data_IF_165751508537
#
_entry.id   IF_165751508537
#
_cell.length_a   1.000
_cell.length_b   1.000
_cell.length_c   1.000
_cell.angle_alpha   90.00
_cell.angle_beta   90.00
_cell.angle_gamma   90.00
#
_symmetry.space_group_name_H-M   'P 1'
#
loop_
_entity.id
_entity.type
_entity.pdbx_description
1 polymer ?
#
# COMPACT_ATOMS: atom_id res chain seq x y z
N UNK A 1 -37.83 -22.58 0.39
CA UNK A 1 -36.55 -21.58 1.52
C UNK A 1 -35.38 -21.21 0.68
N UNK A 2 -35.75 -20.55 0.08
CA UNK A 2 -34.98 -20.09 -1.06
C UNK A 2 -33.30 -19.59 -0.69
N UNK A 3 -32.42 -20.58 -1.42
CA UNK A 3 -31.11 -20.81 -1.25
C UNK A 3 -30.74 -19.99 -2.54
N UNK A 4 -30.70 -18.24 -2.62
CA UNK A 4 -30.19 -17.25 -3.85
C UNK A 4 -30.23 -16.06 -3.48
N UNK A 5 -29.56 -15.75 -2.24
CA UNK A 5 -29.57 -14.47 -1.92
C UNK A 5 -28.50 -13.64 -1.92
N UNK A 6 -27.97 -12.75 -2.59
CA UNK A 6 -27.87 -11.72 -3.17
C UNK A 6 -26.41 -11.52 -2.90
N UNK A 7 -25.18 -12.03 -3.36
CA UNK A 7 -23.81 -11.51 -3.49
C UNK A 7 -23.47 -10.28 -3.89
N UNK A 8 -24.15 -9.30 -2.88
CA UNK A 8 -23.79 -7.62 -3.20
C UNK A 8 -22.14 -7.75 -2.40
N UNK A 9 -21.21 -7.37 -2.94
CA UNK A 9 -19.90 -7.58 -2.64
C UNK A 9 -20.05 -6.03 -1.71
N UNK A 10 -20.46 -6.27 -0.46
CA UNK A 10 -19.98 -5.53 0.69
C UNK A 10 -18.82 -5.77 0.98
N UNK A 11 -17.89 -5.09 1.12
CA UNK A 11 -16.56 -5.02 1.68
C UNK A 11 -16.16 -5.64 2.74
N UNK A 12 -16.59 -6.62 3.72
CA UNK A 12 -16.77 -6.70 4.84
C UNK A 12 -15.75 -7.37 5.43
N UNK A 13 -15.52 -6.33 6.45
CA UNK A 13 -14.24 -6.27 7.31
C UNK A 13 -14.15 -7.58 7.94
N UNK A 14 -12.80 -8.07 8.53
CA UNK A 14 -12.65 -8.84 9.39
C UNK A 14 -13.17 -8.43 10.26
N UNK A 15 -13.96 -9.42 11.53
CA UNK A 15 -14.24 -9.01 12.94
C UNK A 15 -13.25 -9.29 13.93
N UNK A 16 -12.96 -8.54 15.28
CA UNK A 16 -12.41 -9.44 15.75
C UNK A 16 -12.18 -10.80 16.59
N UNK A 17 -13.72 -11.37 16.32
CA UNK A 17 -13.36 -12.68 16.46
C UNK A 17 -12.94 -13.62 15.20
N UNK A 18 -13.85 -13.02 14.09
CA UNK A 18 -12.99 -13.76 13.28
C UNK A 18 -11.50 -13.64 13.14
N UNK A 19 -10.48 -12.20 13.33
CA UNK A 19 -9.48 -12.43 13.56
C UNK A 19 -8.35 -13.67 14.34
N UNK A 20 -9.33 -13.92 15.53
CA UNK A 20 -8.50 -14.49 16.99
C UNK A 20 -8.95 -15.71 16.74
N UNK A 21 -10.50 -16.59 15.38
CA UNK A 21 -10.16 -17.71 14.96
C UNK A 21 -9.24 -18.09 14.07
N UNK A 22 -9.05 -16.78 13.49
CA UNK A 22 -8.01 -17.10 12.30
C UNK A 22 -6.83 -17.01 12.54
N UNK A 23 -6.54 -16.50 13.64
CA UNK A 23 -4.70 -16.46 14.52
C UNK A 23 -4.94 -18.17 15.18
N UNK A 24 -5.55 -18.27 16.01
CA UNK A 24 -5.89 -19.97 16.45
C UNK A 24 -5.65 -21.29 15.50
N UNK A 25 -6.22 -20.71 14.41
CA UNK A 25 -6.42 -21.51 13.64
C UNK A 25 -4.93 -22.07 12.60
N UNK A 26 -3.98 -20.35 12.15
CA UNK A 26 -2.68 -20.37 11.92
C UNK A 26 -1.77 -21.18 12.71
N UNK A 27 -1.82 -21.24 14.22
CA UNK A 27 -1.09 -21.48 15.20
C UNK A 27 -1.05 -22.94 15.43
N UNK A 28 -2.30 -23.62 15.59
CA UNK A 28 -2.73 -24.80 15.21
C UNK A 28 -2.22 -25.74 14.32
N UNK A 29 -2.18 -24.96 13.16
CA UNK A 29 -1.37 -25.58 11.91
C UNK A 29 0.18 -26.09 12.25
N UNK A 30 0.62 -25.71 12.86
CA UNK A 30 1.96 -25.77 13.10
C UNK A 30 3.08 -26.42 12.38
N UNK A 31 3.61 -25.04 11.09
CA UNK A 31 4.51 -25.34 10.14
C UNK A 31 3.85 -25.28 9.17
N UNK A 32 3.77 -25.39 8.14
CA UNK A 32 3.08 -25.15 6.55
C UNK A 32 1.46 -25.63 6.72
N UNK A 33 1.14 -23.61 6.62
CA UNK A 33 -0.44 -23.61 6.68
C UNK A 33 -0.70 -23.59 5.41
N UNK A 34 -2.05 -24.77 5.53
CA UNK A 34 -3.11 -24.80 4.43
C UNK A 34 -3.57 -24.08 4.41
N UNK A 35 -4.64 -22.79 3.30
CA UNK A 35 -5.27 -21.83 3.54
C UNK A 35 -6.26 -22.43 2.98
N UNK A 36 -6.85 -23.53 2.60
CA UNK A 36 -8.00 -23.88 1.94
C UNK A 36 -8.67 -24.93 3.48
N UNK A 37 -7.58 -25.40 4.17
CA UNK A 37 -8.20 -25.88 5.12
C UNK A 37 -8.56 -24.69 6.21
N UNK A 38 -7.98 -24.22 6.66
CA UNK A 38 -8.31 -22.55 7.46
C UNK A 38 -9.77 -22.30 6.67
N UNK A 39 -9.39 -22.03 5.42
CA UNK A 39 -10.81 -21.52 5.09
C UNK A 39 -12.46 -21.92 5.66
N UNK A 40 -12.09 -23.55 5.12
CA UNK A 40 -13.44 -24.34 5.59
C UNK A 40 -13.91 -24.14 7.12
N UNK A 41 -12.71 -24.42 7.05
CA UNK A 41 -12.67 -23.92 9.34
C UNK A 41 -13.35 -22.47 9.78
N UNK A 42 -13.29 -21.69 9.07
CA UNK A 42 -13.49 -20.03 8.83
C UNK A 42 -15.36 -20.52 8.65
N UNK A 43 -15.27 -20.75 6.99
CA UNK A 43 -16.44 -20.86 6.55
C UNK A 43 -17.37 -19.44 6.43
N UNK A 44 -16.97 -18.48 6.48
CA UNK A 44 -17.52 -17.05 6.19
C UNK A 44 -16.30 -16.48 4.93
N UNK A 45 -15.00 -17.21 5.45
CA UNK A 45 -13.82 -16.56 4.07
C UNK A 45 -13.47 -17.48 3.16
N UNK A 46 -12.57 -16.99 2.50
CA UNK A 46 -12.15 -17.78 1.29
C UNK A 46 -10.72 -17.55 2.05
N UNK A 47 -9.89 -18.82 1.21
CA UNK A 47 -8.42 -19.31 1.48
C UNK A 47 -7.49 -17.88 1.56
N UNK A 48 -8.11 -17.24 0.07
CA UNK A 48 -7.33 -15.93 -0.32
C UNK A 48 -7.08 -14.97 0.96
N UNK A 49 -8.90 -14.27 1.04
CA UNK A 49 -9.42 -13.49 2.34
C UNK A 49 -7.93 -14.47 3.60
N UNK A 50 -8.58 -14.98 3.88
CA UNK A 50 -7.67 -15.78 5.39
C UNK A 50 -6.19 -15.55 5.49
N UNK A 51 -5.43 -15.40 3.66
CA UNK A 51 -3.91 -15.40 3.88
C UNK A 51 -3.74 -14.13 3.86
N UNK A 52 -4.40 -13.19 3.39
CA UNK A 52 -3.87 -11.49 2.70
C UNK A 52 -3.79 -10.97 4.27
N UNK A 53 -5.34 -11.63 4.96
CA UNK A 53 -5.77 -11.47 6.16
C UNK A 53 -4.31 -11.28 7.40
N UNK A 54 -3.74 -12.53 7.71
CA UNK A 54 -2.97 -13.20 8.60
C UNK A 54 -1.37 -12.05 7.74
N UNK A 55 -1.58 -11.96 6.36
CA UNK A 55 -0.03 -12.14 6.20
C UNK A 55 0.23 -10.19 6.41
N UNK A 56 -0.92 -9.73 6.20
CA UNK A 56 -0.89 -8.34 6.40
C UNK A 56 -1.19 -7.74 7.68
N UNK A 57 -1.94 -8.18 8.29
CA UNK A 57 -2.11 -7.39 9.85
C UNK A 57 -2.25 -8.68 10.95
N UNK A 58 -2.17 -9.99 11.30
CA UNK A 58 -2.21 -10.83 11.98
C UNK A 58 -1.02 -11.28 12.43
N UNK A 59 0.18 -11.49 11.72
CA UNK A 59 1.03 -11.98 11.64
C UNK A 59 1.95 -11.10 12.79
N UNK A 60 2.26 -12.01 13.80
CA UNK A 60 3.02 -11.45 14.61
C UNK A 60 4.59 -10.66 14.75
N UNK A 61 5.13 -10.33 13.39
CA UNK A 61 6.17 -9.85 12.59
C UNK A 61 5.36 -8.57 13.05
N UNK A 62 4.28 -8.32 12.48
CA UNK A 62 3.58 -6.87 11.79
C UNK A 62 3.35 -5.89 13.26
N UNK A 63 3.77 -4.55 13.34
CA UNK A 63 4.38 -3.90 14.35
C UNK A 63 3.35 -2.99 14.44
N UNK A 64 2.70 -2.82 14.92
CA UNK A 64 1.30 -1.16 15.28
C UNK A 64 1.98 0.01 15.90
N UNK A 65 3.07 0.58 15.55
CA UNK A 65 3.52 1.56 15.58
C UNK A 65 3.41 2.51 14.75
N UNK A 66 3.67 4.13 15.27
CA UNK A 66 3.55 5.17 14.56
C UNK A 66 4.28 5.06 13.32
N UNK A 67 4.38 5.75 11.98
CA UNK A 67 5.73 5.54 11.35
C UNK A 67 6.66 6.93 11.13
N UNK A 68 7.42 6.57 11.28
CA UNK A 68 8.86 7.67 11.57
C UNK A 68 9.48 7.90 10.62
N UNK A 69 9.83 9.38 10.70
CA UNK A 69 10.45 10.02 9.37
C UNK A 69 11.56 9.41 9.10
N UNK A 70 12.61 8.07 9.51
CA UNK A 70 13.47 7.57 8.47
C UNK A 70 12.36 6.39 8.07
N UNK A 71 11.70 5.77 8.36
CA UNK A 71 10.85 5.11 7.86
C UNK A 71 10.34 5.63 6.32
N UNK A 72 9.83 6.81 6.57
CA UNK A 72 9.53 7.79 5.25
C UNK A 72 10.29 7.67 4.45
N UNK A 73 11.72 8.68 4.59
CA UNK A 73 12.28 8.64 3.66
C UNK A 73 13.20 7.41 3.54
N UNK A 74 13.36 6.00 3.84
CA UNK A 74 13.50 5.23 2.51
C UNK A 74 12.24 4.54 2.26
N UNK A 75 10.98 4.59 2.68
CA UNK A 75 9.97 4.40 1.37
C UNK A 75 9.87 5.31 0.07
N UNK A 76 10.37 6.35 0.36
CA UNK A 76 10.68 7.72 -0.77
C UNK A 76 11.62 6.69 -1.65
N UNK A 77 12.91 6.53 -1.06
CA UNK A 77 14.12 6.14 -1.70
C UNK A 77 14.07 4.74 -2.68
N UNK A 78 13.34 3.98 -1.83
CA UNK A 78 13.07 2.61 -1.91
C UNK A 78 12.49 2.60 -3.19
N UNK A 79 10.85 3.49 -3.22
CA UNK A 79 9.99 3.45 -4.77
C UNK A 79 11.02 4.13 -5.51
N UNK A 80 11.94 5.09 -5.95
CA UNK A 80 12.16 5.27 -6.72
C UNK A 80 13.50 4.35 -7.45
N UNK A 81 13.95 3.72 -6.29
CA UNK A 81 15.04 2.46 -7.17
C UNK A 81 13.96 1.06 -7.38
N UNK A 82 12.95 0.90 -6.74
CA UNK A 82 12.07 -0.16 -7.04
C UNK A 82 10.89 -0.38 -7.93
N UNK A 83 10.11 1.22 -8.06
CA UNK A 83 8.98 1.55 -8.09
C UNK A 83 7.62 0.80 -7.02
N UNK A 84 6.75 0.61 -7.67
CA UNK A 84 5.81 0.05 -7.11
C UNK A 84 5.70 -1.56 -6.31
N UNK A 85 6.55 -2.10 -6.44
CA UNK A 85 7.21 -3.54 -5.95
C UNK A 85 6.82 -3.76 -4.28
N UNK A 86 5.50 -2.91 -3.97
CA UNK A 86 5.62 -2.60 -1.76
C UNK A 86 6.57 -3.68 -1.46
N UNK A 87 6.01 -5.27 -1.61
CA UNK A 87 6.61 -6.13 -1.05
C UNK A 87 8.17 -6.12 -0.77
N UNK A 88 8.54 -5.46 -1.63
CA UNK A 88 10.17 -5.70 -1.78
C UNK A 88 10.53 -4.47 -1.07
N UNK A 89 9.83 -3.31 -1.23
CA UNK A 89 10.30 -2.12 -0.15
C UNK A 89 9.94 -2.57 1.02
N UNK A 90 8.86 -3.70 1.79
CA UNK A 90 8.29 -3.41 2.69
C UNK A 90 9.85 -4.81 3.62
N UNK A 91 10.82 -5.35 2.63
CA UNK A 91 11.49 -6.26 3.15
C UNK A 91 12.62 -5.16 4.00
N UNK A 92 12.79 -3.99 3.47
CA UNK A 92 13.53 -2.82 4.08
C UNK A 92 12.89 -2.60 5.19
N UNK A 93 11.92 -2.58 5.63
CA UNK A 93 11.40 -2.47 6.66
C UNK A 93 10.58 -3.16 7.76
N UNK A 94 11.34 -3.28 8.95
CA UNK A 94 10.77 -4.12 9.93
C UNK A 94 9.79 -3.82 10.65
N UNK A 95 8.90 -5.02 10.50
CA UNK A 95 7.79 -5.10 10.98
C UNK A 95 6.58 -4.60 10.19
N UNK A 96 6.51 -3.84 8.67
CA UNK A 96 5.76 -3.40 7.90
C UNK A 96 5.23 -4.57 7.19
N UNK A 97 3.87 -4.66 6.88
CA UNK A 97 3.67 -5.01 5.38
C UNK A 97 3.77 -4.29 3.73
N UNK A 98 3.79 -4.99 2.67
CA UNK A 98 3.90 -4.57 1.69
C UNK A 98 2.49 -3.27 1.74
N UNK A 99 1.34 -4.00 2.23
CA UNK A 99 0.02 -3.26 2.12
C UNK A 99 0.36 -1.89 2.98
N UNK A 100 0.93 -1.70 4.25
CA UNK A 100 1.32 -0.67 5.36
C UNK A 100 1.95 0.31 4.44
N UNK A 101 3.57 -0.35 3.61
CA UNK A 101 4.12 0.51 2.84
C UNK A 101 3.36 1.26 1.54
N UNK A 102 2.58 0.52 1.41
CA UNK A 102 1.72 1.36 0.10
C UNK A 102 0.86 2.74 0.42
N UNK A 103 0.18 2.21 1.70
CA UNK A 103 -0.91 2.99 2.07
C UNK A 103 0.13 4.35 2.65
N UNK A 104 1.42 4.12 3.36
CA UNK A 104 2.16 5.25 3.73
C UNK A 104 2.22 5.94 2.66
N UNK A 105 2.82 5.52 1.38
CA UNK A 105 3.74 6.39 0.58
C UNK A 105 2.56 7.11 0.16
N UNK A 106 1.22 6.31 -0.12
CA UNK A 106 -0.29 7.46 -1.01
C UNK A 106 -0.38 8.71 0.30
N UNK A 107 -0.28 8.07 1.76
CA UNK A 107 -0.26 9.24 2.53
C UNK A 107 0.63 10.13 2.29
N UNK A 108 1.82 9.64 1.86
CA UNK A 108 2.67 10.93 2.07
C UNK A 108 2.84 11.91 0.70
N UNK A 109 2.17 11.43 -1.00
CA UNK A 109 2.50 11.86 -1.77
C UNK A 109 0.99 12.65 -1.69
N UNK A 110 -0.18 11.83 -0.95
CA UNK A 110 -1.24 13.19 -0.82
C UNK A 110 -0.98 14.33 -0.22
N UNK A 111 -0.12 14.25 1.13
CA UNK A 111 0.57 15.86 1.72
C UNK A 111 1.09 16.50 0.96
N UNK A 112 2.38 16.06 0.11
CA UNK A 112 2.96 17.05 -0.83
C UNK A 112 2.14 17.79 -1.83
N UNK A 113 0.99 16.84 -2.75
CA UNK A 113 0.00 17.48 -3.06
C UNK A 113 -0.62 18.73 -2.57
N UNK A 114 -1.14 18.59 -1.21
CA UNK A 114 -1.61 19.83 -0.60
C UNK A 114 -1.20 20.95 0.03
N UNK A 115 0.71 20.32 -0.07
CA UNK A 115 1.15 21.54 0.37
C UNK A 115 1.74 22.73 -0.71
N UNK A 116 1.70 22.10 -2.41
CA UNK A 116 1.74 22.60 -3.76
C UNK A 116 0.86 23.78 -3.95
N UNK A 117 -0.22 23.24 -3.52
CA UNK A 117 -1.71 23.96 -3.85
C UNK A 117 -1.65 25.13 -2.36
N UNK A 118 -1.34 24.99 -1.82
CA UNK A 118 -1.19 25.69 -0.83
C UNK A 118 -0.53 27.14 -0.57
N UNK A 119 0.95 26.64 -0.99
CA UNK A 119 2.13 27.92 -1.63
C UNK A 119 1.54 28.17 -2.72
N UNK A 120 0.71 27.78 -3.52
CA UNK A 120 0.19 28.90 -4.94
C UNK A 120 -0.45 29.96 -4.61
N UNK A 121 -1.21 29.60 -3.44
CA UNK A 121 -2.71 30.59 -3.21
C UNK A 121 -1.86 31.23 -2.01
N UNK A 122 -0.76 31.53 -1.90
CA UNK A 122 0.33 32.67 -0.94
C UNK A 122 1.05 33.29 -1.67
N UNK A 123 0.98 33.17 -2.86
CA UNK A 123 1.57 34.49 -3.99
C UNK A 123 0.58 35.07 -4.89
N UNK A 124 -0.62 35.48 -4.45
CA UNK A 124 -1.59 36.21 -4.94
C UNK A 124 -2.25 37.38 -4.13
N UNK A 125 -1.79 37.26 -2.90
CA UNK A 125 -2.39 38.37 -1.84
C UNK A 125 -0.71 39.23 -1.51
N UNK A 126 -0.17 39.84 -2.52
CA UNK A 126 0.75 40.87 -1.90
C UNK A 126 1.13 41.96 -3.22
N UNK A 127 -0.19 42.60 -3.17
CA UNK A 127 -0.05 44.13 -3.84
C UNK A 127 -0.41 44.99 -2.53
N UNK A 128 0.64 45.86 -2.10
CA UNK A 128 1.60 46.52 -2.13
C UNK A 128 2.72 47.04 -1.03
N UNK A 129 3.95 47.27 -1.51
CA UNK A 129 4.59 48.13 -0.85
C UNK A 129 6.28 47.59 -1.22
N UNK A 130 6.70 49.22 -1.68
CA UNK A 130 7.76 48.93 -2.67
C UNK A 130 9.35 48.15 -1.90
N UNK A 131 10.54 47.95 -3.31
CA UNK A 131 11.80 47.56 -3.11
C UNK A 131 12.47 48.50 -3.09
N UNK A 132 13.49 48.22 -2.28
CA UNK A 132 14.76 48.63 -2.99
C UNK A 132 15.75 47.36 -3.33
N UNK A 133 16.68 47.29 -4.75
CA UNK A 133 17.07 45.82 -5.36
C UNK A 133 18.69 45.76 -4.73
N UNK A 134 18.88 44.47 -4.79
CA UNK A 134 20.46 44.16 -4.87
C UNK A 134 20.56 42.86 -5.80
N UNK A 135 21.77 42.59 -6.20
CA UNK A 135 22.20 42.18 -7.86
C UNK A 135 21.79 40.36 -7.85
N UNK A 136 21.68 40.56 -9.46
CA UNK A 136 22.03 38.63 -9.53
C UNK A 136 23.37 37.84 -9.43
N UNK A 137 23.61 37.19 -8.86
CA UNK A 137 24.14 35.52 -8.75
C UNK A 137 23.56 34.54 -10.08
N UNK A 138 23.75 34.33 -11.42
CA UNK A 138 23.06 33.14 -11.95
C UNK A 138 24.13 31.71 -11.35
N UNK A 139 23.61 31.15 -10.53
CA UNK A 139 23.73 29.69 -10.48
C UNK A 139 23.26 28.31 -11.35
N UNK A 140 23.75 28.14 -12.10
CA UNK A 140 23.12 27.00 -13.50
C UNK A 140 22.26 25.93 -12.53
N UNK A 141 21.36 25.24 -12.76
CA UNK A 141 20.69 24.55 -12.28
C UNK A 141 20.91 22.95 -13.17
N UNK A 142 21.09 22.46 -13.06
CA UNK A 142 21.90 21.10 -14.12
C UNK A 142 20.41 20.41 -13.53
N UNK A 143 19.68 19.89 -14.89
CA UNK A 143 18.05 19.83 -14.63
C UNK A 143 17.79 18.11 -14.53
N UNK A 144 17.07 17.96 -12.87
CA UNK A 144 16.69 16.81 -12.49
C UNK A 144 15.60 16.21 -13.45
N UNK A 145 15.47 15.13 -13.95
CA UNK A 145 14.33 14.68 -15.05
C UNK A 145 12.81 15.05 -13.97
N UNK A 146 11.84 15.60 -14.01
CA UNK A 146 10.62 16.13 -13.98
C UNK A 146 9.93 14.48 -14.58
N UNK A 147 9.63 14.20 -12.99
CA UNK A 147 8.65 12.88 -13.23
C UNK A 147 7.69 12.99 -13.26
N UNK A 148 6.81 13.27 -14.20
CA UNK A 148 5.37 13.22 -14.39
C UNK A 148 4.45 12.46 -13.56
N UNK A 149 3.26 13.18 -12.75
CA UNK A 149 3.28 12.30 -11.37
C UNK A 149 1.56 12.16 -11.88
N UNK A 150 1.25 12.29 -13.47
CA UNK A 150 0.28 12.04 -13.35
C UNK A 150 -0.34 10.81 -14.69
N UNK A 151 1.20 10.33 -14.63
CA UNK A 151 0.72 8.64 -15.60
C UNK A 151 0.84 7.82 -14.31
N UNK A 152 1.10 8.01 -13.30
CA UNK A 152 0.51 6.98 -12.17
C UNK A 152 -1.24 6.82 -11.89
N UNK A 153 -2.06 7.74 -12.36
CA UNK A 153 -3.40 7.39 -12.10
C UNK A 153 -4.01 6.98 -13.17
N UNK A 154 -3.91 6.05 -14.45
CA UNK A 154 -4.82 5.05 -15.23
C UNK A 154 -4.78 3.99 -14.83
N UNK A 155 -4.49 3.15 -14.11
CA UNK A 155 -4.27 2.12 -13.50
C UNK A 155 -5.40 1.00 -11.94
N UNK A 156 -6.63 2.36 -12.28
CA UNK A 156 -7.53 1.97 -11.33
C UNK A 156 -8.71 1.36 -11.45
N UNK A 157 -8.82 0.80 -12.80
CA UNK A 157 -9.83 0.13 -13.13
C UNK A 157 -9.49 -1.27 -14.12
N UNK A 158 -8.21 -1.78 -14.31
CA UNK A 158 -8.40 -2.81 -14.79
C UNK A 158 -6.94 -3.71 -14.56
N UNK A 159 -6.86 -4.66 -13.12
CA UNK A 159 -6.30 -5.56 -13.20
C UNK A 159 -7.35 -6.61 -12.06
N UNK A 160 -8.07 -7.25 -12.50
CA UNK A 160 -8.46 -8.22 -12.08
C UNK A 160 -7.58 -8.67 -13.35
N UNK A 161 -5.96 -9.27 -13.04
CA UNK A 161 -5.94 -10.34 -13.62
C UNK A 161 -5.86 -11.75 -13.30
N UNK A 162 -7.17 -12.49 -13.81
CA UNK A 162 -7.07 -13.81 -13.88
C UNK A 162 -6.57 -14.20 -15.15
N UNK A 163 -5.04 -14.76 -14.99
CA UNK A 163 -4.41 -15.42 -15.69
C UNK A 163 -5.04 -16.86 -15.30
N UNK A 164 -5.41 -17.39 -16.36
CA UNK A 164 -5.41 -18.92 -16.37
C UNK A 164 -3.93 -19.46 -16.74
N UNK A 165 -3.38 -20.01 -15.77
CA UNK A 165 -1.57 -20.97 -16.26
C UNK A 165 -2.44 -22.09 -15.65
N UNK A 166 -2.81 -23.19 -17.00
CA UNK A 166 -2.91 -24.22 -16.88
C UNK A 166 -1.40 -24.87 -17.46
N UNK A 167 -0.53 -25.06 -16.46
CA UNK A 167 0.45 -26.03 -16.46
C UNK A 167 0.33 -27.64 -16.17
N UNK A 168 -0.52 -28.19 -16.38
CA UNK A 168 -0.15 -29.68 -15.93
C UNK A 168 0.68 -30.05 -17.16
N UNK A 169 1.86 -30.94 -16.63
CA UNK A 169 2.73 -31.72 -16.96
C UNK A 169 4.17 -31.06 -16.76
N UNK A 170 5.06 -32.35 -16.44
CA UNK A 170 5.15 -33.39 -15.62
C UNK A 170 6.62 -33.58 -14.95
N UNK A 171 7.00 -34.84 -14.51
CA UNK A 171 8.39 -34.84 -14.20
C UNK A 171 9.65 -35.18 -14.97
N UNK A 172 10.28 -35.54 -14.60
CA UNK A 172 11.57 -35.67 -15.51
C UNK A 172 12.22 -34.47 -16.40
#
# INVERSE_FOLDING_TARGET
>A
MDINGDRSSIRHRFSQAEDLLLKNLVEEANGVVNWKDIASKMGTRSARQCRERYKNYLKPTIIKKNWTKDEDALILQKYQELGNKWESIARFLKGRSGSDTRNRYLSLIRVKKNKKSRNSSYQSKSSVVHQPQQPIIKANEQLAPQIDFDKLFFDRTSIFCTGNMNDHDVCC
#
